data_IF_028887259576
#
_entry.id   IF_028887259576
#
_cell.length_a   1.000
_cell.length_b   1.000
_cell.length_c   1.000
_cell.angle_alpha   90.00
_cell.angle_beta   90.00
_cell.angle_gamma   90.00
#
_symmetry.space_group_name_H-M   'P 1'
#
loop_
_entity.id
_entity.type
_entity.pdbx_description
1 polymer ?
#
# COMPACT_ATOMS: atom_id res chain seq x y z
N UNK A 1 16.70 -2.32 -8.13
CA UNK A 1 15.48 -1.78 -7.83
C UNK A 1 14.50 -3.06 -8.39
N UNK A 2 13.31 -3.06 -7.29
CA UNK A 2 12.65 -3.99 -7.01
C UNK A 2 11.62 -4.45 -8.23
N UNK A 3 11.53 -5.54 -9.14
CA UNK A 3 10.68 -6.04 -10.24
C UNK A 3 9.91 -6.16 -9.65
N UNK A 4 8.70 -5.45 -10.17
CA UNK A 4 6.80 -5.47 -10.49
C UNK A 4 7.10 -6.89 -11.24
N UNK A 5 5.90 -7.70 -10.43
CA UNK A 5 5.71 -9.15 -10.65
C UNK A 5 4.34 -8.80 -11.48
N UNK A 6 3.61 -9.12 -12.56
CA UNK A 6 2.41 -9.61 -13.08
C UNK A 6 1.56 -10.20 -12.23
N UNK A 7 0.21 -10.40 -11.88
CA UNK A 7 0.18 -11.38 -11.21
C UNK A 7 -0.01 -11.55 -9.82
N UNK A 8 0.82 -10.89 -8.90
CA UNK A 8 1.58 -10.86 -7.71
C UNK A 8 1.61 -9.42 -7.56
N UNK A 9 2.09 -8.36 -7.48
CA UNK A 9 2.26 -7.30 -7.25
C UNK A 9 1.55 -6.27 -7.97
N UNK A 10 0.69 -6.35 -9.08
CA UNK A 10 -0.04 -5.48 -9.54
C UNK A 10 -0.70 -6.50 -10.91
N UNK A 11 -1.97 -6.06 -11.67
CA UNK A 11 -2.52 -6.98 -12.36
C UNK A 11 -3.46 -5.56 -13.22
N UNK A 12 -3.69 -6.25 -14.63
CA UNK A 12 -4.29 -5.31 -15.36
C UNK A 12 -5.85 -5.81 -15.48
N UNK A 13 -6.84 -4.76 -15.31
CA UNK A 13 -8.16 -4.94 -14.91
C UNK A 13 -8.86 -5.41 -17.03
N UNK A 14 -9.69 -6.09 -17.13
CA UNK A 14 -10.84 -5.45 -18.26
C UNK A 14 -10.65 -4.69 -19.04
N UNK A 15 -10.30 -3.49 -18.12
CA UNK A 15 -10.66 -2.35 -18.36
C UNK A 15 -9.41 -1.23 -18.80
N UNK A 16 -8.32 -2.07 -19.03
CA UNK A 16 -6.76 -1.59 -19.14
C UNK A 16 -6.59 -0.75 -18.05
N UNK A 17 -7.06 -1.18 -17.07
CA UNK A 17 -6.39 -0.10 -15.70
C UNK A 17 -5.23 -0.99 -14.78
N UNK A 18 -4.39 0.09 -14.23
CA UNK A 18 -3.47 -1.24 -13.40
C UNK A 18 -3.79 -0.96 -12.02
N UNK A 19 -4.01 -1.93 -11.64
CA UNK A 19 -4.62 -2.57 -10.30
C UNK A 19 -3.71 -3.11 -9.45
N UNK A 20 -3.05 -2.37 -8.11
CA UNK A 20 -2.13 -3.07 -7.03
C UNK A 20 -2.71 -3.93 -6.57
N UNK A 21 -2.03 -4.51 -5.88
CA UNK A 21 -2.67 -5.73 -5.51
C UNK A 21 -1.81 -5.55 -3.70
N UNK A 22 -2.83 -6.20 -2.50
CA UNK A 22 -2.75 -6.22 -1.37
C UNK A 22 -1.15 -6.27 -1.21
N UNK A 23 -0.56 -7.20 -1.80
CA UNK A 23 1.09 -7.76 -1.33
C UNK A 23 1.50 -6.45 -1.56
N UNK A 24 1.35 -5.77 -2.97
CA UNK A 24 2.47 -4.73 -3.26
C UNK A 24 2.36 -3.26 -2.29
N UNK A 25 1.25 -3.26 -1.81
CA UNK A 25 0.92 -2.71 -0.82
C UNK A 25 1.31 -2.64 0.68
N UNK A 26 1.18 -3.91 0.80
CA UNK A 26 1.82 -4.34 2.15
C UNK A 26 3.71 -4.21 1.90
N UNK A 27 3.83 -4.68 0.90
CA UNK A 27 5.30 -4.00 0.73
C UNK A 27 5.72 -2.76 0.74
N UNK A 28 5.34 -1.82 -0.17
CA UNK A 28 5.03 -0.02 -0.07
C UNK A 28 5.41 0.17 1.39
N UNK A 29 4.97 -0.56 2.49
CA UNK A 29 5.10 -0.36 4.17
C UNK A 29 4.69 0.82 4.54
N UNK A 30 3.56 1.69 4.04
CA UNK A 30 2.36 2.92 4.23
C UNK A 30 1.10 3.05 3.31
N UNK A 31 0.10 3.03 4.50
CA UNK A 31 -1.15 3.18 4.03
C UNK A 31 -1.11 4.63 3.26
N UNK A 32 -1.95 4.85 2.37
CA UNK A 32 -2.21 6.20 2.11
C UNK A 32 -3.09 7.25 1.97
N UNK A 33 -4.53 6.17 2.91
CA UNK A 33 -5.41 6.80 3.45
C UNK A 33 -6.53 6.86 2.19
N UNK A 34 -6.20 6.74 0.93
CA UNK A 34 -7.04 7.29 -0.35
C UNK A 34 -8.62 5.83 -0.55
N UNK A 35 -9.02 4.98 0.56
CA UNK A 35 -9.50 4.43 0.92
C UNK A 35 -9.95 3.08 -0.43
N UNK A 36 -8.68 2.85 -0.79
CA UNK A 36 -8.53 1.48 -1.25
C UNK A 36 -9.19 0.12 -1.60
N UNK A 37 -9.91 -0.20 -2.35
CA UNK A 37 -10.56 -1.54 -2.18
C UNK A 37 -10.00 -2.67 -1.47
N UNK A 38 -8.07 -2.61 -1.95
CA UNK A 38 -7.69 -3.93 -1.49
C UNK A 38 -6.53 -3.50 -0.89
N UNK A 39 -6.89 -2.63 0.51
CA UNK A 39 -6.04 -1.96 1.33
C UNK A 39 -5.95 -3.25 2.31
N UNK A 40 -4.67 -3.43 2.42
CA UNK A 40 -3.85 -4.14 3.66
C UNK A 40 -4.34 -3.74 5.10
N UNK A 41 -4.30 -2.28 5.07
CA UNK A 41 -4.41 -1.64 6.06
C UNK A 41 -6.01 -1.46 6.59
N UNK A 42 -6.78 -1.83 5.95
CA UNK A 42 -8.45 -1.84 6.69
C UNK A 42 -8.37 -2.84 7.69
N UNK A 43 -8.73 -2.49 9.04
CA UNK A 43 -8.95 -2.82 10.17
C UNK A 43 -9.55 -4.50 10.07
N UNK A 44 -9.41 -5.43 9.49
CA UNK A 44 -10.25 -6.55 9.58
C UNK A 44 -10.49 -7.27 11.30
N UNK A 45 -11.28 -6.26 12.24
CA UNK A 45 -11.70 -7.03 13.66
C UNK A 45 -11.62 -8.22 13.95
N UNK A 46 -11.18 -9.50 12.77
CA UNK A 46 -11.36 -10.59 13.21
C UNK A 46 -10.33 -11.55 12.91
N UNK A 47 -10.05 -12.22 14.03
CA UNK A 47 -9.23 -13.67 14.11
C UNK A 47 -7.53 -13.49 14.18
N UNK A 48 -6.86 -13.73 15.17
CA UNK A 48 -5.62 -14.06 15.64
C UNK A 48 -5.07 -14.95 14.60
N UNK A 49 -4.05 -14.67 14.06
CA UNK A 49 -2.81 -15.17 13.56
C UNK A 49 -1.63 -14.33 13.47
N UNK A 50 -0.97 -14.89 13.92
CA UNK A 50 0.29 -14.21 14.23
C UNK A 50 0.83 -12.45 13.28
N UNK A 51 0.72 -12.04 13.40
CA UNK A 51 1.20 -10.71 12.60
C UNK A 51 2.72 -10.83 12.53
N UNK A 52 3.19 -11.56 11.65
CA UNK A 52 4.33 -11.39 11.00
C UNK A 52 5.00 -9.94 11.17
N UNK A 53 5.44 -9.06 11.98
CA UNK A 53 5.42 -7.66 12.63
C UNK A 53 6.92 -7.54 11.25
N UNK A 54 6.80 -7.04 10.03
CA UNK A 54 8.12 -6.88 9.57
C UNK A 54 8.30 -5.51 10.64
N UNK A 55 9.17 -6.01 11.34
CA UNK A 55 10.08 -4.94 12.07
C UNK A 55 9.79 -3.32 11.78
N UNK A 56 9.82 -2.94 12.77
CA UNK A 56 9.48 -0.83 12.61
C UNK A 56 10.31 -0.90 12.08
N UNK A 57 10.24 -0.19 10.85
CA UNK A 57 11.60 0.56 9.59
C UNK A 57 10.05 1.58 9.31
N UNK A 58 9.91 2.60 10.69
CA UNK A 58 9.69 4.26 9.89
C UNK A 58 9.65 4.30 9.11
N UNK A 59 9.27 5.39 8.07
CA UNK A 59 9.27 6.70 7.62
C UNK A 59 8.43 7.83 8.70
N UNK A 60 9.61 8.79 8.91
CA UNK A 60 8.65 9.71 9.46
C UNK A 60 8.02 10.67 8.87
N UNK A 61 7.35 11.57 8.97
CA UNK A 61 6.93 12.71 8.65
C UNK A 61 7.61 13.91 7.72
N UNK A 62 8.01 13.64 6.29
CA UNK A 62 8.49 14.66 5.65
C UNK A 62 7.80 15.59 5.12
N UNK A 63 7.67 17.24 5.47
CA UNK A 63 7.15 18.16 4.85
C UNK A 63 6.31 18.37 4.61
N UNK A 64 6.01 19.82 5.39
CA UNK A 64 5.23 20.74 5.08
C UNK A 64 5.66 21.45 3.34
N UNK A 65 4.70 21.50 3.05
CA UNK A 65 5.29 22.40 1.32
C UNK A 65 4.06 23.21 1.89
N UNK A 66 3.92 24.57 2.31
CA UNK A 66 3.49 25.72 2.31
C UNK A 66 3.98 26.07 0.54
N UNK A 67 3.33 25.87 -0.21
CA UNK A 67 3.26 25.72 -1.75
C UNK A 67 2.27 26.38 -2.54
N UNK A 68 0.98 27.54 -1.79
CA UNK A 68 0.42 28.48 -2.76
C UNK A 68 1.10 28.96 -4.40
N UNK A 69 0.63 28.46 -4.74
CA UNK A 69 1.21 29.24 -6.03
C UNK A 69 -0.43 29.38 -7.03
N UNK A 70 -1.05 30.33 -6.64
CA UNK A 70 -2.17 30.45 -7.93
C UNK A 70 -2.45 32.01 -7.03
#
# INVERSE_FOLDING_TARGET
MSELKENIDYYIDISGLLVFTEKYLLDRGYCCNNGCRHCPYKSNENNNSELIKPNSLHRPNTGNDNGRNK
#
